data_IF_941481567298
#
_entry.id   IF_941481567298
#
_cell.length_a   1.000
_cell.length_b   1.000
_cell.length_c   1.000
_cell.angle_alpha   90.00
_cell.angle_beta   90.00
_cell.angle_gamma   90.00
#
_symmetry.space_group_name_H-M   'P 1'
#
loop_
_entity.id
_entity.type
_entity.pdbx_description
1 polymer ?
#
# COMPACT_ATOMS: atom_id res chain seq x y z
N UNK A 1 11.49 58.57 -34.70
CA UNK A 1 10.06 58.06 -35.20
C UNK A 1 9.79 56.25 -34.84
N UNK A 2 10.00 55.28 -33.92
CA UNK A 2 9.79 54.42 -33.16
C UNK A 2 9.25 54.23 -31.80
N UNK A 3 9.10 55.35 -31.35
CA UNK A 3 8.85 55.03 -29.82
C UNK A 3 6.68 55.31 -29.58
N UNK A 4 6.34 55.59 -30.79
CA UNK A 4 5.18 55.35 -31.11
C UNK A 4 3.89 54.30 -31.16
N UNK A 5 4.46 53.32 -31.56
CA UNK A 5 4.07 51.96 -32.42
C UNK A 5 4.16 51.24 -31.14
N UNK A 6 5.08 51.32 -29.83
CA UNK A 6 5.21 50.32 -29.29
C UNK A 6 3.75 50.40 -27.99
N UNK A 7 3.13 51.09 -27.73
CA UNK A 7 1.77 51.72 -27.12
C UNK A 7 0.75 51.13 -27.70
N UNK A 8 0.39 50.89 -29.10
CA UNK A 8 -0.44 50.54 -29.90
C UNK A 8 -0.07 48.62 -29.70
N UNK A 9 0.99 47.93 -29.34
CA UNK A 9 0.70 46.42 -29.71
C UNK A 9 0.31 45.94 -28.25
N UNK A 10 0.20 46.57 -26.71
CA UNK A 10 -0.73 46.02 -25.79
C UNK A 10 -1.81 46.05 -25.84
N UNK A 11 -2.69 46.69 -26.79
CA UNK A 11 -4.37 47.17 -26.53
C UNK A 11 -5.01 45.76 -27.57
N UNK A 12 -5.77 44.75 -26.66
CA UNK A 12 -6.28 44.17 -26.74
C UNK A 12 -5.92 42.28 -27.12
N UNK A 13 -4.45 42.11 -26.40
CA UNK A 13 -3.89 41.06 -25.66
C UNK A 13 -3.71 40.71 -24.16
N UNK A 14 -4.23 39.69 -23.52
CA UNK A 14 -4.34 39.39 -22.36
C UNK A 14 -2.38 39.81 -21.70
N UNK A 15 -2.88 40.40 -20.37
CA UNK A 15 -1.77 40.59 -19.81
C UNK A 15 -0.62 40.12 -19.73
N UNK A 16 0.56 39.96 -19.73
CA UNK A 16 1.63 39.11 -19.29
C UNK A 16 1.45 38.76 -18.26
N UNK A 17 2.24 37.51 -17.99
CA UNK A 17 2.47 36.45 -16.64
C UNK A 17 3.64 37.05 -15.84
N UNK A 18 3.47 37.19 -14.50
CA UNK A 18 3.91 38.33 -13.47
C UNK A 18 5.65 37.92 -13.76
N UNK A 19 5.95 37.23 -14.09
CA UNK A 19 7.20 36.47 -13.99
C UNK A 19 8.29 37.03 -15.39
N UNK A 20 7.13 37.56 -16.97
CA UNK A 20 7.59 37.93 -18.03
C UNK A 20 7.59 39.49 -17.91
N UNK A 21 7.93 39.87 -16.62
CA UNK A 21 7.84 41.57 -16.34
C UNK A 21 9.94 41.21 -15.27
N UNK A 22 10.95 42.22 -15.61
CA UNK A 22 11.91 42.04 -14.72
C UNK A 22 11.23 41.81 -13.44
N UNK A 23 12.09 41.57 -12.38
CA UNK A 23 11.99 41.29 -11.01
C UNK A 23 11.87 43.01 -10.48
N UNK A 24 10.29 43.02 -10.10
CA UNK A 24 10.09 44.40 -9.21
C UNK A 24 11.12 44.63 -8.12
N UNK A 25 11.49 44.00 -7.24
CA UNK A 25 12.59 44.21 -6.77
C UNK A 25 14.17 43.91 -7.36
N UNK A 26 14.20 44.24 -8.43
CA UNK A 26 15.75 44.22 -9.10
C UNK A 26 16.40 45.17 -8.62
N UNK A 27 16.34 45.90 -8.35
CA UNK A 27 16.93 47.46 -7.71
C UNK A 27 17.52 47.80 -6.01
N UNK A 28 16.55 46.62 -5.53
CA UNK A 28 16.86 46.44 -4.15
C UNK A 28 18.34 45.62 -4.01
N UNK A 29 19.08 45.86 -3.24
CA UNK A 29 20.68 44.64 -2.96
C UNK A 29 19.58 43.74 -2.33
N UNK A 30 20.58 42.66 -2.01
CA UNK A 30 20.08 41.06 -1.85
C UNK A 30 19.83 41.12 -0.49
N UNK A 31 20.80 41.84 0.56
CA UNK A 31 21.03 41.95 2.40
C UNK A 31 19.73 42.71 2.84
N UNK A 32 18.64 43.83 1.47
CA UNK A 32 17.70 44.03 2.35
C UNK A 32 16.49 43.58 1.74
N UNK A 33 16.54 42.30 1.53
CA UNK A 33 15.38 41.24 1.10
C UNK A 33 15.77 39.99 1.76
N UNK A 34 15.42 39.13 2.88
CA UNK A 34 15.21 40.49 3.92
C UNK A 34 16.02 40.89 4.53
N UNK A 35 16.12 41.71 5.30
CA UNK A 35 16.92 42.13 6.31
C UNK A 35 17.07 40.79 7.49
N UNK A 36 18.19 40.80 7.43
CA UNK A 36 19.23 39.62 8.29
C UNK A 36 19.79 40.64 9.69
N UNK A 37 18.62 41.22 10.04
CA UNK A 37 18.08 42.00 11.79
C UNK A 37 18.47 40.83 12.59
N UNK A 38 18.88 41.43 13.80
CA UNK A 38 18.90 40.16 15.02
C UNK A 38 20.46 39.61 15.37
N UNK A 39 21.15 40.43 14.60
CA UNK A 39 23.09 39.85 14.57
C UNK A 39 23.21 39.92 16.14
N UNK A 40 22.59 40.79 17.02
CA UNK A 40 22.93 41.05 18.07
C UNK A 40 22.69 39.75 18.97
N UNK A 41 22.00 38.81 18.75
CA UNK A 41 21.52 37.83 19.94
C UNK A 41 22.40 36.70 18.95
N UNK A 42 23.10 36.68 17.72
CA UNK A 42 23.85 35.79 17.46
C UNK A 42 25.00 34.76 18.44
N UNK A 43 25.63 36.17 19.18
CA UNK A 43 26.67 35.12 20.06
C UNK A 43 25.87 34.95 20.95
N UNK A 44 25.03 35.40 21.76
CA UNK A 44 23.78 34.77 22.56
C UNK A 44 23.59 33.33 22.32
N UNK A 45 22.73 33.21 21.68
CA UNK A 45 22.61 31.93 21.26
C UNK A 45 23.62 30.61 20.75
N UNK A 46 24.99 31.60 20.45
CA UNK A 46 26.18 30.56 20.15
C UNK A 46 26.50 29.84 21.52
N UNK A 47 26.98 30.75 22.35
CA UNK A 47 27.25 30.30 23.72
C UNK A 47 25.94 29.52 24.34
N UNK A 48 24.83 30.06 24.58
CA UNK A 48 23.32 29.10 24.91
C UNK A 48 23.87 27.64 24.39
N UNK A 49 23.77 27.89 23.24
CA UNK A 49 23.85 26.20 22.41
C UNK A 49 25.58 25.83 22.26
N UNK A 50 26.50 26.48 22.82
CA UNK A 50 27.23 25.43 23.82
C UNK A 50 27.13 24.61 25.31
N UNK A 51 26.79 25.92 26.02
CA UNK A 51 26.05 25.47 27.23
C UNK A 51 25.13 24.31 27.58
N UNK A 52 24.04 24.13 26.03
CA UNK A 52 23.55 23.11 26.08
C UNK A 52 23.88 22.02 26.00
N UNK A 53 24.68 22.14 24.79
CA UNK A 53 25.68 20.83 24.43
C UNK A 53 26.25 20.49 25.81
N UNK A 54 26.92 21.46 26.72
CA UNK A 54 27.72 20.90 27.94
C UNK A 54 26.45 20.36 28.70
N UNK A 55 25.28 20.40 28.97
CA UNK A 55 24.46 20.00 30.02
C UNK A 55 23.61 19.02 29.47
N UNK A 56 23.58 19.10 28.15
CA UNK A 56 23.01 17.79 27.61
C UNK A 56 24.21 16.49 27.39
N UNK A 57 25.74 16.61 27.08
CA UNK A 57 26.71 15.76 27.54
C UNK A 57 26.89 15.68 29.14
N UNK A 58 26.22 16.32 30.30
CA UNK A 58 26.28 16.40 31.85
C UNK A 58 24.99 15.51 31.93
N UNK A 59 24.07 15.48 31.53
CA UNK A 59 23.25 14.45 31.89
C UNK A 59 23.10 13.31 31.28
N UNK A 60 24.21 13.31 30.25
CA UNK A 60 24.25 11.47 29.85
C UNK A 60 25.43 11.32 30.75
N UNK A 61 26.53 11.79 31.53
CA UNK A 61 26.96 11.19 32.05
C UNK A 61 26.63 10.42 33.72
N UNK A 62 25.45 11.65 34.02
CA UNK A 62 24.56 11.49 35.11
C UNK A 62 23.47 10.15 35.02
N UNK A 63 23.15 10.40 34.02
CA UNK A 63 22.46 9.05 34.17
C UNK A 63 22.90 7.53 33.51
N UNK A 64 24.34 7.29 33.13
CA UNK A 64 24.86 6.43 33.49
C UNK A 64 24.83 6.07 35.21
N UNK A 65 25.51 7.05 35.94
CA UNK A 65 25.72 6.37 36.92
C UNK A 65 24.63 6.41 37.54
N UNK A 66 23.35 6.87 37.35
CA UNK A 66 22.28 6.78 38.41
C UNK A 66 21.36 5.48 37.92
N UNK A 67 21.49 5.33 36.56
CA UNK A 67 20.72 3.47 36.33
C UNK A 67 21.29 2.02 36.70
N UNK A 68 22.57 3.02 37.63
CA UNK A 68 23.74 1.73 38.22
C UNK A 68 23.38 1.80 39.82
N UNK A 69 22.25 2.45 40.57
CA UNK A 69 22.22 2.64 42.35
C UNK A 69 21.08 1.46 42.02
N UNK A 70 20.83 0.40 42.11
CA UNK A 70 19.28 -0.80 42.52
C UNK A 70 19.75 -2.04 43.07
N UNK A 71 20.58 -1.90 44.21
CA UNK A 71 20.48 -3.13 45.06
C UNK A 71 21.84 -4.20 44.87
N UNK A 72 23.10 -4.16 45.53
CA UNK A 72 23.54 -5.40 46.37
C UNK A 72 25.17 -5.47 46.27
N UNK A 73 25.44 -5.08 47.85
CA UNK A 73 26.87 -6.07 48.04
C UNK A 73 27.66 -5.30 48.18
N UNK A 74 28.62 -4.81 49.23
CA UNK A 74 29.63 -4.10 49.93
C UNK A 74 30.78 -5.22 49.71
N UNK A 75 31.51 -5.12 48.82
CA UNK A 75 33.25 -5.27 49.95
C UNK A 75 34.45 -5.01 48.58
N UNK A 76 35.57 -4.74 49.10
CA UNK A 76 36.79 -4.96 48.27
C UNK A 76 37.06 -3.68 47.62
N UNK A 77 38.03 -2.92 47.85
CA UNK A 77 39.72 -2.17 47.49
C UNK A 77 39.56 -2.12 45.68
N UNK A 78 39.98 -0.69 45.78
CA UNK A 78 40.75 -0.49 44.80
C UNK A 78 40.49 1.04 44.10
N UNK A 79 40.57 2.40 44.78
CA UNK A 79 40.51 3.64 43.94
C UNK A 79 40.88 3.85 42.55
N UNK A 80 40.41 3.46 41.78
CA UNK A 80 40.85 4.45 40.40
C UNK A 80 39.62 5.06 39.81
N UNK A 81 39.27 6.33 40.23
CA UNK A 81 38.25 7.14 39.03
C UNK A 81 39.09 7.17 38.02
N UNK A 82 38.52 6.54 36.91
CA UNK A 82 39.00 6.36 35.60
C UNK A 82 36.87 7.22 35.08
N UNK A 83 37.02 8.14 35.26
CA UNK A 83 35.77 8.91 34.56
C UNK A 83 35.79 9.30 33.50
N UNK A 84 35.64 8.68 32.23
CA UNK A 84 35.14 8.93 30.77
C UNK A 84 36.71 9.82 30.02
N UNK A 85 37.81 9.24 29.89
CA UNK A 85 38.73 9.52 28.59
C UNK A 85 38.21 8.18 27.91
N UNK A 86 37.95 8.43 26.34
CA UNK A 86 37.99 6.95 25.41
C UNK A 86 38.35 6.42 25.12
N UNK A 87 39.83 7.52 25.25
CA UNK A 87 41.35 7.21 25.26
C UNK A 87 41.98 6.18 25.99
N UNK A 88 41.38 4.88 25.66
CA UNK A 88 42.12 4.16 26.46
C UNK A 88 43.34 3.47 25.45
N UNK A 89 44.73 3.89 26.64
CA UNK A 89 46.15 3.58 25.42
C UNK A 89 45.91 2.03 25.49
N UNK A 90 46.03 1.63 24.64
CA UNK A 90 46.50 -0.25 24.32
C UNK A 90 47.73 -0.05 23.70
N UNK A 91 48.31 -0.78 24.30
CA UNK A 91 49.84 -1.32 23.88
C UNK A 91 49.91 -2.56 22.62
N UNK A 92 50.32 -2.52 21.43
CA UNK A 92 49.92 -4.00 20.61
C UNK A 92 50.47 -5.26 21.27
N UNK A 93 52.02 -4.82 22.07
CA UNK A 93 52.50 -6.35 22.25
C UNK A 93 51.51 -6.59 24.05
N UNK A 94 50.16 -6.07 24.28
CA UNK A 94 49.83 -6.98 25.44
C UNK A 94 48.98 -7.62 24.54
N UNK A 95 48.50 -7.74 23.28
CA UNK A 95 47.45 -8.68 22.38
C UNK A 95 48.32 -9.97 21.37
N UNK A 96 49.03 -10.35 22.08
CA UNK A 96 50.44 -11.24 21.65
C UNK A 96 49.09 -12.35 21.92
N UNK A 97 48.37 -12.97 22.90
CA UNK A 97 47.20 -13.53 22.85
C UNK A 97 46.21 -14.03 21.70
N UNK A 98 45.84 -12.19 21.54
CA UNK A 98 44.71 -12.32 20.55
C UNK A 98 45.34 -12.84 18.69
N UNK A 99 46.47 -12.60 18.51
CA UNK A 99 47.31 -12.98 17.56
C UNK A 99 47.94 -14.50 17.83
N UNK A 100 48.32 -14.56 18.67
CA UNK A 100 48.33 -16.53 18.25
C UNK A 100 47.17 -17.53 18.56
N UNK A 101 46.05 -17.09 19.08
CA UNK A 101 44.81 -17.53 18.79
C UNK A 101 44.14 -17.34 17.55
N UNK A 102 44.57 -16.36 16.85
CA UNK A 102 43.88 -16.61 15.18
C UNK A 102 44.85 -17.49 14.13
N UNK A 103 46.32 -17.73 15.02
CA UNK A 103 47.02 -18.03 14.47
C UNK A 103 46.96 -19.90 14.59
N UNK A 104 45.96 -20.17 15.48
CA UNK A 104 45.73 -21.56 15.23
C UNK A 104 44.96 -22.12 14.19
N UNK A 105 45.15 -23.57 13.60
CA UNK A 105 44.97 -23.92 12.39
C UNK A 105 42.78 -24.26 12.29
N UNK A 106 42.15 -24.44 13.87
CA UNK A 106 41.05 -24.23 14.16
C UNK A 106 40.32 -22.75 13.34
N UNK A 107 40.85 -21.91 13.85
CA UNK A 107 40.80 -20.53 13.84
C UNK A 107 40.89 -20.25 12.01
N UNK A 108 42.08 -20.54 11.59
CA UNK A 108 41.72 -20.19 10.01
C UNK A 108 41.07 -20.95 8.91
N UNK A 109 41.06 -22.93 9.92
CA UNK A 109 39.70 -23.42 9.12
C UNK A 109 38.48 -22.47 8.83
N UNK A 110 38.58 -22.17 10.26
CA UNK A 110 37.00 -21.28 10.18
C UNK A 110 36.81 -19.59 9.15
N UNK A 111 38.00 -19.39 9.10
CA UNK A 111 38.13 -18.11 8.37
C UNK A 111 38.14 -18.56 6.80
N UNK A 112 38.64 -19.58 6.67
CA UNK A 112 38.88 -20.17 4.85
C UNK A 112 37.39 -20.92 4.73
N UNK A 113 36.46 -21.07 5.68
CA UNK A 113 35.13 -21.33 5.51
C UNK A 113 34.32 -20.91 5.40
N UNK A 114 34.73 -19.19 6.04
CA UNK A 114 33.61 -17.31 5.96
C UNK A 114 33.78 -17.34 4.61
N UNK A 115 35.20 -17.33 3.92
CA UNK A 115 35.87 -16.83 2.83
C UNK A 115 35.06 -17.53 2.25
N UNK A 116 35.16 -18.87 1.53
CA UNK A 116 34.73 -19.67 0.72
C UNK A 116 32.96 -19.53 0.50
N UNK A 117 32.25 -19.19 2.07
CA UNK A 117 30.95 -19.02 1.39
C UNK A 117 30.52 -17.27 1.01
N UNK A 118 31.38 -16.78 1.23
CA UNK A 118 31.58 -14.86 0.97
C UNK A 118 31.71 -14.75 -0.52
N UNK A 119 32.69 -15.68 -1.20
CA UNK A 119 33.12 -15.64 -2.29
C UNK A 119 32.67 -16.30 -3.18
N UNK A 120 31.09 -16.31 -3.08
CA UNK A 120 29.84 -16.73 -3.97
C UNK A 120 29.56 -15.48 -4.74
N UNK A 121 29.12 -15.40 -6.08
CA UNK A 121 28.53 -14.59 -6.29
C UNK A 121 27.51 -13.43 -5.97
N UNK A 122 27.82 -12.35 -5.69
CA UNK A 122 26.79 -11.56 -4.71
C UNK A 122 26.51 -10.83 -5.44
N UNK A 123 24.98 -10.87 -5.85
CA UNK A 123 23.99 -10.06 -6.88
C UNK A 123 23.60 -8.73 -6.28
N UNK A 124 24.04 -8.63 -4.57
CA UNK A 124 23.70 -7.32 -3.80
C UNK A 124 25.19 -6.01 -3.70
N UNK A 125 24.98 -5.43 -4.20
CA UNK A 125 25.92 -4.18 -4.07
C UNK A 125 26.16 -3.41 -3.32
N UNK A 126 25.39 -3.05 -1.99
CA UNK A 126 25.28 -2.72 -1.07
C UNK A 126 23.92 -2.76 -0.52
N UNK A 127 23.75 -2.12 0.44
CA UNK A 127 22.61 -2.38 1.36
C UNK A 127 21.23 -1.52 0.74
N UNK A 128 20.13 -2.68 0.64
CA UNK A 128 19.05 -2.11 -0.01
C UNK A 128 18.25 -2.80 0.78
N UNK A 129 17.33 -1.52 1.34
CA UNK A 129 16.09 -1.45 2.51
C UNK A 129 14.95 -2.65 2.04
N UNK A 130 14.68 -3.06 0.80
CA UNK A 130 13.53 -3.62 0.41
C UNK A 130 14.02 -5.41 0.53
N UNK A 131 15.06 -5.52 0.18
CA UNK A 131 15.53 -7.29 0.35
C UNK A 131 15.97 -7.17 2.40
N UNK A 132 16.83 -6.32 2.87
CA UNK A 132 16.43 -6.15 4.32
C UNK A 132 14.86 -6.70 5.01
N UNK A 133 14.19 -5.66 4.72
CA UNK A 133 12.79 -5.56 5.04
C UNK A 133 11.95 -7.17 4.42
N UNK A 134 12.19 -7.44 3.27
CA UNK A 134 11.36 -9.00 2.44
C UNK A 134 12.29 -10.36 3.39
N UNK A 135 13.45 -10.15 3.78
CA UNK A 135 14.45 -11.16 4.48
C UNK A 135 13.72 -11.05 5.84
N UNK A 136 13.71 -10.12 6.89
CA UNK A 136 13.68 -9.91 7.67
C UNK A 136 12.05 -10.30 7.99
N UNK A 137 10.99 -10.03 7.42
CA UNK A 137 10.06 -10.05 7.52
C UNK A 137 9.67 -11.79 7.07
N UNK A 138 10.30 -12.45 6.12
CA UNK A 138 10.87 -14.16 6.39
C UNK A 138 11.68 -14.98 7.21
N UNK A 139 12.11 -14.09 7.71
CA UNK A 139 12.70 -14.48 9.25
C UNK A 139 11.66 -14.37 10.29
N UNK A 140 10.99 -13.40 10.87
CA UNK A 140 9.52 -13.42 11.24
C UNK A 140 8.76 -14.36 11.21
N UNK A 141 8.34 -14.39 9.80
CA UNK A 141 7.25 -15.55 9.66
C UNK A 141 8.07 -17.15 10.30
N UNK A 142 9.23 -17.11 9.68
CA UNK A 142 10.30 -18.39 10.40
C UNK A 142 10.33 -18.88 11.52
N UNK A 143 10.22 -17.82 12.33
CA UNK A 143 10.16 -17.51 13.46
C UNK A 143 8.74 -17.26 14.46
N UNK A 144 7.95 -16.95 13.37
CA UNK A 144 6.27 -17.14 13.89
C UNK A 144 5.42 -17.96 14.21
N UNK A 145 5.73 -19.33 14.25
CA UNK A 145 5.40 -20.54 14.94
C UNK A 145 5.95 -20.40 16.50
N UNK A 146 5.48 -19.21 17.13
CA UNK A 146 5.96 -19.01 18.43
C UNK A 146 6.45 -19.37 19.26
N UNK A 147 7.74 -19.10 19.53
CA UNK A 147 8.58 -18.90 20.26
C UNK A 147 9.64 -17.94 20.47
N UNK A 148 9.79 -16.69 20.92
CA UNK A 148 10.84 -15.91 21.44
C UNK A 148 12.28 -16.69 21.47
N UNK A 149 13.02 -17.13 20.87
CA UNK A 149 14.43 -17.41 20.65
C UNK A 149 15.20 -16.41 21.00
N UNK A 150 15.61 -16.24 21.49
CA UNK A 150 16.76 -15.04 21.97
C UNK A 150 18.29 -15.13 20.55
N UNK A 151 18.87 -14.25 20.10
CA UNK A 151 19.51 -14.40 19.16
C UNK A 151 21.03 -15.01 19.13
N UNK A 152 21.27 -15.56 20.16
CA UNK A 152 21.99 -16.76 20.85
C UNK A 152 21.80 -18.56 20.25
N UNK A 153 20.95 -18.32 20.27
CA UNK A 153 20.20 -19.82 19.82
C UNK A 153 20.07 -20.30 17.88
N UNK A 154 20.20 -19.18 17.72
CA UNK A 154 19.47 -19.13 15.97
C UNK A 154 20.75 -19.97 14.71
N UNK A 155 22.10 -20.28 16.01
CA UNK A 155 23.16 -21.01 15.32
C UNK A 155 23.29 -22.61 15.64
N UNK A 156 21.85 -22.91 16.58
CA UNK A 156 21.68 -24.42 17.30
C UNK A 156 20.38 -25.04 16.57
N UNK A 157 19.34 -24.21 16.16
CA UNK A 157 18.09 -24.45 15.24
C UNK A 157 18.18 -25.46 14.07
N UNK A 158 19.29 -24.97 13.36
CA UNK A 158 19.53 -26.12 12.58
C UNK A 158 19.82 -27.37 12.88
N UNK A 159 19.74 -27.83 13.86
CA UNK A 159 20.31 -29.27 14.18
C UNK A 159 19.78 -30.35 15.15
N UNK A 160 18.33 -29.61 15.54
CA UNK A 160 17.51 -30.25 16.27
C UNK A 160 16.02 -31.02 15.47
N UNK A 161 15.83 -31.04 14.40
CA UNK A 161 14.86 -31.71 13.54
C UNK A 161 15.78 -32.94 13.34
N UNK A 162 16.78 -33.39 13.26
CA UNK A 162 18.05 -34.25 12.61
C UNK A 162 17.67 -35.38 13.68
N UNK A 163 17.79 -35.28 15.19
CA UNK A 163 18.64 -36.00 16.58
C UNK A 163 16.93 -36.54 17.14
N UNK A 164 15.86 -36.94 16.08
CA UNK A 164 14.46 -37.14 17.06
C UNK A 164 14.21 -38.66 16.28
N UNK A 165 14.68 -39.19 15.30
CA UNK A 165 15.02 -40.21 14.52
C UNK A 165 15.88 -41.05 14.62
N UNK A 166 16.89 -40.94 15.14
CA UNK A 166 17.99 -41.28 15.58
C UNK A 166 18.65 -42.69 16.85
N UNK A 167 17.11 -42.43 17.68
CA UNK A 167 17.66 -43.14 18.52
C UNK A 167 16.55 -44.80 18.50
N UNK A 168 15.79 -45.35 17.26
CA UNK A 168 15.36 -46.45 17.49
C UNK A 168 15.57 -46.91 15.95
N UNK A 169 16.69 -47.18 15.27
CA UNK A 169 17.35 -48.19 14.48
C UNK A 169 18.63 -48.50 14.58
N UNK A 170 19.15 -49.29 14.82
CA UNK A 170 20.52 -49.91 15.00
C UNK A 170 20.55 -50.95 13.83
N UNK A 171 20.13 -50.65 12.86
CA UNK A 171 21.10 -51.36 12.07
C UNK A 171 21.46 -50.44 10.89
N UNK A 172 22.41 -50.58 10.21
CA UNK A 172 23.47 -49.87 9.24
C UNK A 172 22.67 -49.80 8.09
N UNK A 173 21.80 -48.88 7.94
CA UNK A 173 20.83 -48.80 7.03
C UNK A 173 22.09 -47.62 6.22
N UNK A 174 22.35 -47.75 5.06
CA UNK A 174 23.18 -47.13 4.01
C UNK A 174 22.32 -45.74 3.69
N UNK A 175 23.01 -44.77 3.64
CA UNK A 175 21.77 -43.75 3.03
C UNK A 175 21.20 -44.48 1.68
N UNK A 176 20.17 -43.21 1.77
CA UNK A 176 18.90 -43.61 0.09
C UNK A 176 19.71 -43.59 -1.03
N UNK A 177 19.42 -44.55 -2.02
CA UNK A 177 20.50 -44.39 -2.98
C UNK A 177 20.05 -43.08 -3.86
N UNK A 178 20.23 -41.48 -3.82
CA UNK A 178 20.53 -40.80 -4.86
C UNK A 178 20.46 -41.20 -5.94
N UNK A 179 19.31 -40.94 -6.54
CA UNK A 179 18.81 -41.71 -7.84
C UNK A 179 19.25 -41.07 -9.24
N UNK A 180 20.32 -41.85 -10.13
CA UNK A 180 20.76 -40.87 -11.05
C UNK A 180 19.98 -40.71 -12.51
N UNK A 181 20.99 -39.99 -13.34
CA UNK A 181 20.26 -39.63 -14.36
C UNK A 181 19.86 -40.35 -15.37
N UNK A 182 20.02 -42.07 -15.41
CA UNK A 182 19.95 -42.91 -15.82
C UNK A 182 17.73 -43.45 -15.21
N UNK A 183 17.87 -43.05 -14.10
CA UNK A 183 16.21 -43.44 -13.49
C UNK A 183 15.80 -42.27 -14.07
N UNK A 184 16.07 -40.94 -14.07
CA UNK A 184 15.19 -39.89 -14.66
C UNK A 184 14.88 -40.41 -16.21
N UNK A 185 15.84 -40.88 -17.24
CA UNK A 185 15.96 -40.94 -18.02
C UNK A 185 14.66 -41.97 -18.44
N UNK A 186 14.26 -42.68 -18.01
CA UNK A 186 13.30 -44.15 -18.01
C UNK A 186 12.25 -43.51 -17.15
N UNK A 187 12.24 -42.41 -16.59
CA UNK A 187 10.49 -41.67 -16.02
C UNK A 187 10.22 -40.71 -16.38
N UNK A 188 9.63 -40.31 -17.99
CA UNK A 188 9.15 -39.53 -18.75
C UNK A 188 8.15 -38.51 -17.80
N UNK A 189 7.58 -39.11 -16.90
CA UNK A 189 6.21 -38.29 -16.12
C UNK A 189 7.36 -37.17 -15.21
N UNK A 190 8.66 -37.88 -14.79
CA UNK A 190 9.55 -36.84 -13.77
C UNK A 190 10.22 -35.33 -14.58
N UNK A 191 10.08 -35.70 -15.64
CA UNK A 191 10.47 -34.53 -16.46
C UNK A 191 9.39 -33.48 -16.19
N UNK A 192 8.09 -34.17 -16.41
CA UNK A 192 6.93 -33.00 -16.58
C UNK A 192 6.73 -32.27 -15.38
N UNK A 193 6.93 -32.90 -13.84
CA UNK A 193 7.39 -32.61 -13.12
C UNK A 193 7.79 -31.72 -12.49
N UNK A 194 9.23 -31.72 -12.92
CA UNK A 194 10.14 -30.86 -12.82
C UNK A 194 9.71 -29.22 -13.63
N UNK A 195 9.76 -29.36 -14.66
CA UNK A 195 9.53 -28.34 -15.67
C UNK A 195 7.86 -27.33 -15.66
N UNK A 196 6.92 -28.25 -14.41
CA UNK A 196 5.41 -27.74 -14.22
C UNK A 196 5.83 -26.03 -13.32
N UNK A 197 5.42 -25.09 -14.41
CA UNK A 197 5.31 -23.78 -13.59
C UNK A 197 4.78 -23.67 -12.31
N UNK A 198 5.09 -22.68 -11.27
CA UNK A 198 4.96 -22.91 -9.72
C UNK A 198 3.65 -22.44 -9.17
N UNK A 199 2.63 -22.58 -10.69
CA UNK A 199 1.49 -22.72 -10.45
C UNK A 199 0.50 -24.01 -10.91
N UNK A 200 1.39 -25.05 -11.56
CA UNK A 200 0.99 -25.67 -12.25
C UNK A 200 1.06 -27.25 -11.28
N UNK A 201 1.92 -27.05 -10.28
CA UNK A 201 1.91 -28.33 -9.29
C UNK A 201 0.86 -28.65 -8.91
N UNK A 202 0.01 -29.78 -9.59
CA UNK A 202 -0.58 -30.69 -8.84
C UNK A 202 -0.43 -31.42 -7.88
N UNK A 203 0.14 -30.40 -6.71
CA UNK A 203 1.02 -31.19 -5.49
C UNK A 203 -0.33 -32.07 -4.82
N UNK A 204 -0.27 -33.34 -4.43
CA UNK A 204 -1.45 -34.05 -3.97
C UNK A 204 -1.89 -33.69 -2.60
N UNK A 205 -1.35 -32.71 -2.11
CA UNK A 205 -1.76 -32.04 -0.66
C UNK A 205 -2.21 -30.17 -0.65
N UNK A 206 -2.13 -30.12 -1.97
CA UNK A 206 -3.02 -28.64 -2.53
C UNK A 206 -4.49 -29.39 -3.43
N UNK A 207 -4.94 -29.74 -2.49
CA UNK A 207 -6.23 -29.94 -2.78
C UNK A 207 -6.88 -28.70 -3.63
N UNK A 208 -7.02 -28.22 -4.70
CA UNK A 208 -7.82 -27.10 -5.54
C UNK A 208 -8.69 -26.93 -4.49
N UNK A 209 -8.87 -26.03 -3.26
CA UNK A 209 -9.90 -25.20 -2.81
C UNK A 209 -11.04 -25.20 -3.76
N UNK A 210 -12.20 -26.23 -3.16
CA UNK A 210 -13.38 -25.87 -4.31
C UNK A 210 -13.80 -24.23 -4.69
N UNK A 211 -13.80 -23.68 -4.20
CA UNK A 211 -13.94 -22.40 -4.47
C UNK A 211 -12.59 -21.35 -5.74
N UNK A 212 -11.91 -22.01 -5.90
CA UNK A 212 -11.09 -22.11 -7.06
C UNK A 212 -11.21 -22.69 -8.70
N UNK A 213 -12.38 -23.53 -8.24
CA UNK A 213 -12.58 -24.25 -9.25
C UNK A 213 -14.53 -23.98 -9.49
N UNK A 214 -14.92 -23.53 -8.45
CA UNK A 214 -16.32 -22.70 -8.71
C UNK A 214 -16.64 -21.27 -9.45
N UNK A 215 -17.22 -21.98 -10.46
CA UNK A 215 -17.74 -20.57 -11.15
C UNK A 215 -18.41 -19.43 -10.70
N UNK A 216 -19.52 -19.96 -9.62
CA UNK A 216 -20.02 -19.12 -8.97
C UNK A 216 -19.75 -18.77 -7.70
N UNK A 217 -18.54 -18.96 -7.47
CA UNK A 217 -18.03 -18.69 -6.22
C UNK A 217 -17.83 -17.02 -5.85
N UNK A 218 -17.24 -16.40 -7.26
CA UNK A 218 -17.12 -14.85 -7.33
C UNK A 218 -18.34 -14.09 -7.85
N UNK A 219 -19.39 -14.83 -8.23
CA UNK A 219 -20.43 -14.75 -8.97
C UNK A 219 -21.26 -13.74 -7.95
N UNK A 220 -22.44 -12.62 -7.72
CA UNK A 220 -23.12 -11.84 -6.80
C UNK A 220 -24.18 -12.91 -6.61
N UNK A 221 -24.42 -12.88 -5.26
CA UNK A 221 -25.32 -13.83 -4.51
C UNK A 221 -26.43 -12.98 -3.64
N UNK A 222 -27.27 -13.05 -4.53
CA UNK A 222 -28.32 -11.68 -5.16
C UNK A 222 -29.50 -12.82 -3.67
N UNK A 223 -30.31 -11.73 -3.07
CA UNK A 223 -31.53 -11.84 -2.34
C UNK A 223 -32.62 -11.24 -2.78
N UNK A 224 -33.56 -12.05 -2.20
CA UNK A 224 -35.15 -11.31 -2.79
C UNK A 224 -35.64 -10.10 -2.59
N UNK A 225 -34.97 -9.14 -1.24
CA UNK A 225 -35.21 -7.99 -0.62
C UNK A 225 -33.94 -6.87 -1.78
N UNK A 226 -33.31 -7.35 -2.40
CA UNK A 226 -32.51 -6.27 -2.83
C UNK A 226 -33.47 -5.01 -4.21
N UNK A 227 -32.85 -4.31 -4.26
CA UNK A 227 -33.26 -3.40 -5.10
C UNK A 227 -31.92 -2.84 -5.95
N UNK A 228 -32.76 -3.17 -7.00
CA UNK A 228 -31.65 -2.79 -8.49
C UNK A 228 -31.83 -1.85 -8.82
N UNK A 229 -30.23 -0.85 -8.56
CA UNK A 229 -30.55 0.24 -9.10
C UNK A 229 -29.19 0.47 -10.30
N UNK A 230 -30.24 0.97 -11.55
CA UNK A 230 -29.27 1.71 -12.77
C UNK A 230 -29.16 3.01 -12.84
N UNK A 231 -27.35 2.72 -12.97
CA UNK A 231 -27.08 4.51 -13.26
C UNK A 231 -26.85 4.37 -14.98
N UNK A 232 -27.59 4.81 -15.67
CA UNK A 232 -27.03 5.15 -17.02
C UNK A 232 -26.27 6.24 -17.11
N UNK A 233 -24.82 6.29 -18.09
CA UNK A 233 -24.35 7.77 -18.37
C UNK A 233 -24.62 7.58 -19.83
N UNK A 234 -24.91 8.90 -20.15
CA UNK A 234 -24.87 8.44 -21.80
C UNK A 234 -24.24 9.94 -22.32
N UNK A 235 -23.56 9.98 -23.41
CA UNK A 235 -23.35 11.38 -24.05
C UNK A 235 -23.63 12.75 -23.62
N UNK A 236 -25.00 12.62 -23.42
CA UNK A 236 -25.73 14.14 -23.26
C UNK A 236 -27.07 14.08 -21.98
N UNK A 237 -26.76 12.93 -21.06
CA UNK A 237 -28.09 12.67 -20.28
C UNK A 237 -26.96 11.62 -19.43
N UNK A 238 -27.60 11.58 -18.45
CA UNK A 238 -27.55 10.56 -17.23
C UNK A 238 -29.05 10.25 -16.76
N UNK A 239 -29.42 9.79 -16.34
CA UNK A 239 -30.66 8.89 -16.01
C UNK A 239 -30.53 7.42 -14.29
N UNK A 240 -31.28 7.36 -13.95
CA UNK A 240 -31.15 6.76 -12.86
C UNK A 240 -32.64 6.24 -12.49
N UNK A 241 -32.59 4.53 -12.45
CA UNK A 241 -34.10 3.72 -12.21
C UNK A 241 -33.54 2.77 -11.33
N UNK A 242 -34.79 2.10 -10.53
CA UNK A 242 -34.43 1.26 -10.08
C UNK A 242 -35.46 0.33 -10.10
N UNK A 243 -35.42 -1.08 -9.72
CA UNK A 243 -36.32 -2.21 -10.16
C UNK A 243 -35.87 -3.05 -8.87
N UNK A 244 -37.40 -3.79 -7.87
CA UNK A 244 -37.50 -4.72 -6.68
C UNK A 244 -36.73 -6.19 -7.93
N UNK A 245 -36.13 -7.03 -7.30
CA UNK A 245 -35.71 -8.70 -7.60
C UNK A 245 -36.74 -8.92 -8.76
N UNK A 246 -37.98 -8.79 -9.54
CA UNK A 246 -38.60 -9.65 -9.63
C UNK A 246 -38.61 -8.64 -10.94
N UNK A 247 -38.19 -7.59 -10.96
CA UNK A 247 -37.77 -6.61 -12.12
C UNK A 247 -39.10 -5.93 -12.54
N UNK A 248 -39.84 -5.63 -11.07
CA UNK A 248 -41.02 -4.73 -10.97
C UNK A 248 -39.84 -3.44 -10.88
N UNK A 249 -40.85 -2.40 -11.42
CA UNK A 249 -40.19 -0.86 -11.53
C UNK A 249 -40.79 0.20 -10.21
N UNK A 250 -39.70 0.46 -9.72
CA UNK A 250 -40.26 1.03 -8.27
C UNK A 250 -40.64 2.52 -8.53
N UNK A 251 -40.19 3.51 -9.28
CA UNK A 251 -39.91 4.78 -9.33
C UNK A 251 -39.93 5.00 -11.24
N UNK A 252 -40.49 5.69 -11.96
CA UNK A 252 -40.47 6.26 -12.92
C UNK A 252 -39.00 6.79 -13.02
N UNK A 253 -38.57 6.40 -14.34
CA UNK A 253 -36.90 7.20 -14.77
C UNK A 253 -36.73 8.74 -13.99
N UNK A 254 -35.68 8.99 -13.83
CA UNK A 254 -35.00 10.33 -13.64
C UNK A 254 -34.04 10.59 -14.26
N UNK A 255 -34.58 11.50 -15.66
CA UNK A 255 -33.31 11.77 -16.49
C UNK A 255 -33.01 13.27 -16.14
N UNK A 256 -31.25 13.75 -16.48
CA UNK A 256 -30.96 15.41 -16.30
C UNK A 256 -32.11 15.98 -17.08
N UNK A 257 -33.05 15.68 -18.24
CA UNK A 257 -33.70 16.77 -18.79
C UNK A 257 -35.26 16.79 -17.72
N UNK A 258 -35.53 15.75 -17.18
CA UNK A 258 -36.99 15.78 -17.06
C UNK A 258 -37.14 16.21 -15.41
N UNK A 259 -35.88 16.23 -14.98
CA UNK A 259 -35.69 17.48 -13.78
C UNK A 259 -34.72 18.54 -13.91
N UNK A 260 -35.00 19.12 -14.99
CA UNK A 260 -34.98 20.66 -15.64
C UNK A 260 -33.12 21.04 -15.87
N UNK A 261 -32.80 20.16 -15.82
CA UNK A 261 -30.92 20.45 -16.14
C UNK A 261 -30.42 20.45 -16.99
N UNK A 262 -31.10 20.21 -18.38
CA UNK A 262 -30.87 20.32 -19.99
C UNK A 262 -32.03 21.32 -20.47
N UNK A 263 -31.18 21.67 -21.60
CA UNK A 263 -31.97 23.01 -22.49
C UNK A 263 -32.06 24.32 -21.85
N UNK A 264 -31.08 24.80 -20.95
CA UNK A 264 -30.30 26.04 -20.56
C UNK A 264 -29.14 26.18 -21.15
N UNK A 265 -28.87 27.42 -21.14
CA UNK A 265 -28.17 28.33 -21.80
C UNK A 265 -26.19 27.79 -21.85
N UNK A 266 -26.30 26.83 -20.90
CA UNK A 266 -24.71 26.68 -21.00
C UNK A 266 -24.37 25.46 -21.73
N UNK A 267 -25.37 24.88 -22.24
CA UNK A 267 -25.70 24.15 -23.58
C UNK A 267 -25.15 23.00 -23.38
N UNK A 268 -24.89 21.96 -24.77
CA UNK A 268 -25.06 20.85 -24.94
C UNK A 268 -24.15 20.02 -24.56
N UNK A 269 -22.68 20.77 -24.23
CA UNK A 269 -21.26 20.24 -23.46
C UNK A 269 -21.36 20.09 -21.87
N UNK A 270 -22.53 20.67 -21.39
CA UNK A 270 -22.88 20.43 -19.96
C UNK A 270 -23.85 19.37 -19.57
N UNK A 271 -24.74 19.54 -20.92
CA UNK A 271 -25.46 18.48 -20.45
C UNK A 271 -25.40 16.97 -20.17
N UNK A 272 -24.34 15.99 -20.42
CA UNK A 272 -23.88 15.08 -19.38
C UNK A 272 -22.38 15.06 -18.27
N UNK A 273 -22.65 16.48 -17.84
CA UNK A 273 -21.61 16.92 -16.67
C UNK A 273 -21.71 15.66 -15.65
N UNK A 274 -20.69 15.45 -14.70
CA UNK A 274 -20.21 14.61 -13.88
C UNK A 274 -22.02 15.14 -12.28
N UNK A 275 -21.66 16.53 -12.54
CA UNK A 275 -22.57 17.21 -11.90
C UNK A 275 -24.13 16.98 -12.15
N UNK A 276 -24.52 16.91 -12.98
CA UNK A 276 -25.95 16.35 -13.18
C UNK A 276 -26.11 15.05 -13.22
N UNK A 277 -25.00 13.97 -13.39
CA UNK A 277 -25.50 13.02 -13.10
C UNK A 277 -25.50 12.63 -11.35
N UNK A 278 -24.33 13.54 -10.48
CA UNK A 278 -24.90 13.44 -9.03
C UNK A 278 -26.45 14.26 -8.43
N UNK A 279 -27.21 15.23 -9.45
CA UNK A 279 -27.78 16.21 -8.67
C UNK A 279 -29.03 15.15 -9.56
N UNK A 280 -29.08 14.17 -10.64
CA UNK A 280 -30.31 13.00 -10.82
C UNK A 280 -30.76 12.06 -10.05
N UNK A 281 -28.94 11.76 -9.90
CA UNK A 281 -29.29 10.01 -8.52
C UNK A 281 -29.48 10.72 -7.34
N UNK A 282 -29.07 11.68 -6.31
CA UNK A 282 -29.29 12.24 -5.51
C UNK A 282 -31.07 12.47 -5.52
N UNK A 283 -31.58 13.29 -6.08
CA UNK A 283 -32.88 13.41 -6.48
C UNK A 283 -33.73 12.11 -6.81
N UNK A 284 -33.06 11.37 -7.53
CA UNK A 284 -34.00 9.87 -7.34
C UNK A 284 -33.79 8.54 -5.91
N UNK A 285 -32.77 8.95 -5.33
CA UNK A 285 -32.48 8.44 -4.01
C UNK A 285 -33.44 8.94 -2.92
N UNK A 286 -33.42 9.95 -2.93
CA UNK A 286 -34.39 10.89 -1.99
C UNK A 286 -35.71 10.56 -2.28
N UNK A 287 -36.36 10.03 -3.47
CA UNK A 287 -37.71 10.01 -3.76
C UNK A 287 -37.98 8.25 -3.65
N UNK A 288 -36.67 7.21 -3.79
CA UNK A 288 -36.72 6.06 -4.02
C UNK A 288 -37.13 5.61 -2.14
N UNK A 289 -36.47 5.91 -1.29
CA UNK A 289 -36.48 5.32 -0.22
C UNK A 289 -37.82 5.71 0.26
N UNK A 290 -38.91 6.32 0.62
CA UNK A 290 -40.19 6.82 0.76
C UNK A 290 -41.34 5.21 0.32
N UNK A 291 -41.08 5.20 -1.41
CA UNK A 291 -41.10 4.49 -1.89
C UNK A 291 -41.01 2.72 -1.43
N UNK A 292 -39.73 2.61 -1.56
CA UNK A 292 -39.37 1.39 -0.82
C UNK A 292 -40.28 0.71 0.42
N UNK A 293 -39.94 1.91 1.27
CA UNK A 293 -41.10 1.80 2.73
C UNK A 293 -42.27 0.81 2.32
N UNK A 294 -43.33 2.23 1.55
CA UNK A 294 -44.80 1.82 1.12
C UNK A 294 -44.70 0.43 0.38
N UNK A 295 -43.67 0.04 -0.77
CA UNK A 295 -44.01 -1.54 -1.19
C UNK A 295 -43.94 -2.48 0.03
N UNK A 296 -42.52 -2.68 0.67
CA UNK A 296 -42.16 -3.21 1.60
C UNK A 296 -43.51 -3.43 3.13
N UNK A 297 -44.02 -2.50 3.38
CA UNK A 297 -45.12 -2.17 4.48
C UNK A 297 -46.22 -2.73 3.30
N UNK A 298 -46.49 -2.96 1.97
CA UNK A 298 -47.63 -3.49 1.51
C UNK A 298 -47.34 -5.01 1.19
N UNK A 299 -45.67 -5.68 1.70
CA UNK A 299 -45.63 -7.06 1.46
C UNK A 299 -45.55 -7.41 3.17
N UNK A 300 -45.71 -6.63 4.58
CA UNK A 300 -46.36 -7.27 5.22
C UNK A 300 -44.59 -7.57 5.87
N UNK A 301 -43.50 -7.14 5.27
CA UNK A 301 -42.35 -6.24 5.80
C UNK A 301 -41.84 -5.08 6.30
N UNK A 302 -42.69 -4.22 6.45
CA UNK A 302 -41.74 -3.03 7.27
C UNK A 302 -40.52 -3.07 8.15
N UNK A 303 -40.02 -1.80 6.93
CA UNK A 303 -38.66 -1.13 7.55
C UNK A 303 -38.51 -0.62 8.53
N UNK A 304 -37.45 -1.59 9.59
CA UNK A 304 -37.40 -1.26 10.74
C UNK A 304 -36.44 0.19 11.08
N UNK A 305 -36.88 0.65 12.03
CA UNK A 305 -35.70 1.95 12.30
C UNK A 305 -34.24 1.76 12.54
N UNK A 306 -33.20 1.94 11.55
CA UNK A 306 -32.36 1.69 11.21
C UNK A 306 -31.79 0.65 10.26
N UNK A 307 -32.67 0.25 10.04
CA UNK A 307 -32.55 -0.82 8.70
C UNK A 307 -32.58 -0.17 7.58
N UNK A 308 -30.96 -0.71 6.88
CA UNK A 308 -30.50 -0.19 5.46
C UNK A 308 -31.29 -0.93 4.64
N UNK A 309 -31.22 -0.34 3.15
CA UNK A 309 -31.74 -1.12 2.23
C UNK A 309 -30.76 -1.67 1.19
N UNK A 310 -30.46 -2.85 0.60
CA UNK A 310 -29.45 -3.75 0.23
C UNK A 310 -30.06 -3.46 -1.15
N UNK A 311 -28.44 -2.97 -2.17
CA UNK A 311 -29.02 -1.72 -3.19
C UNK A 311 -27.99 -2.59 -3.96
N UNK A 312 -27.93 -3.10 -4.91
CA UNK A 312 -27.34 -3.11 -6.05
C UNK A 312 -27.10 -2.40 -7.20
N UNK A 313 -25.98 -1.67 -7.47
CA UNK A 313 -25.88 -0.37 -8.16
C UNK A 313 -25.35 -1.36 -9.58
N UNK A 314 -26.32 -0.76 -10.74
CA UNK A 314 -25.81 -1.62 -12.03
C UNK A 314 -25.73 -0.47 -12.86
N UNK A 315 -24.18 -0.07 -13.09
CA UNK A 315 -23.96 1.13 -14.03
C UNK A 315 -23.83 0.99 -15.66
N UNK A 316 -24.11 1.60 -15.95
CA UNK A 316 -24.06 1.73 -18.17
C UNK A 316 -23.29 2.90 -18.26
N UNK A 317 -22.29 2.95 -19.13
CA UNK A 317 -21.55 3.54 -20.07
C UNK A 317 -20.38 4.24 -19.34
N UNK A 318 -19.64 4.66 -20.31
CA UNK A 318 -18.01 5.39 -20.40
C UNK A 318 -17.95 6.46 -20.16
N UNK A 319 -19.61 7.67 -19.83
CA UNK A 319 -19.46 9.00 -20.05
C UNK A 319 -19.75 9.46 -18.43
N UNK A 320 -19.24 10.68 -18.70
CA UNK A 320 -18.87 11.65 -17.14
C UNK A 320 -19.94 11.30 -16.28
N UNK A 321 -21.05 11.73 -16.45
CA UNK A 321 -22.41 11.88 -15.79
C UNK A 321 -22.17 10.33 -14.48
N UNK A 322 -21.22 9.46 -15.06
CA UNK A 322 -21.12 7.93 -13.79
C UNK A 322 -20.28 8.58 -12.65
N UNK A 323 -19.07 9.36 -12.88
CA UNK A 323 -19.12 9.35 -11.44
C UNK A 323 -19.84 9.99 -10.73
N UNK A 324 -20.53 11.30 -10.83
CA UNK A 324 -21.22 12.13 -9.76
C UNK A 324 -22.26 11.12 -9.71
N UNK A 325 -22.95 10.14 -10.70
CA UNK A 325 -23.69 9.51 -10.25
C UNK A 325 -23.66 8.47 -9.02
N UNK A 326 -22.54 7.59 -8.87
CA UNK A 326 -22.12 6.97 -7.97
C UNK A 326 -21.73 7.18 -6.44
N UNK A 327 -21.25 9.00 -7.18
CA UNK A 327 -21.13 9.36 -5.77
C UNK A 327 -22.32 9.96 -4.88
N UNK A 328 -23.14 10.16 -5.66
CA UNK A 328 -24.56 10.62 -4.79
C UNK A 328 -25.11 9.03 -3.84
N UNK A 329 -24.41 7.79 -4.22
CA UNK A 329 -25.08 6.45 -3.76
C UNK A 329 -24.47 6.66 -2.62
N UNK A 330 -22.94 6.69 -2.70
CA UNK A 330 -22.06 7.01 -1.60
C UNK A 330 -22.04 8.13 -0.88
N UNK A 331 -23.24 8.87 -0.72
CA UNK A 331 -23.30 10.25 -0.13
C UNK A 331 -24.60 9.72 0.83
N UNK A 332 -25.28 8.39 0.62
CA UNK A 332 -26.86 8.27 1.00
C UNK A 332 -26.25 6.25 2.07
N UNK A 333 -25.17 6.64 2.07
CA UNK A 333 -24.64 5.21 2.59
C UNK A 333 -25.11 5.26 4.16
N UNK A 334 -25.83 6.34 4.86
CA UNK A 334 -26.63 5.79 5.62
C UNK A 334 -27.70 5.17 5.65
N UNK A 335 -28.74 5.46 4.72
CA UNK A 335 -30.58 4.51 3.92
C UNK A 335 -29.78 3.13 3.24
N UNK A 336 -28.45 3.32 2.20
CA UNK A 336 -28.87 2.57 1.51
C UNK A 336 -27.44 1.59 1.75
N UNK A 337 -27.20 0.06 1.51
CA UNK A 337 -25.81 -0.47 1.55
C UNK A 337 -25.71 -1.05 0.23
N UNK A 338 -25.01 -0.62 -0.29
CA UNK A 338 -24.12 -1.24 -1.56
C UNK A 338 -23.42 -2.29 -0.89
N UNK A 339 -24.32 -4.24 -2.16
CA UNK A 339 -23.73 -4.94 -1.56
C UNK A 339 -22.58 -5.00 -2.84
N UNK A 340 -23.41 -5.23 -4.16
CA UNK A 340 -22.55 -5.87 -5.56
C UNK A 340 -22.64 -4.23 -6.57
N UNK A 341 -21.39 -3.48 -6.92
CA UNK A 341 -21.32 -2.56 -8.04
C UNK A 341 -20.88 -3.90 -9.64
N UNK A 342 -22.34 -3.51 -10.39
CA UNK A 342 -21.83 -4.09 -11.56
C UNK A 342 -21.69 -3.31 -12.61
N UNK A 343 -20.86 -3.53 -13.73
CA UNK A 343 -21.42 -2.59 -14.85
C UNK A 343 -21.52 -3.41 -16.13
N UNK A 344 -22.85 -2.83 -16.56
CA UNK A 344 -23.22 -3.86 -17.64
C UNK A 344 -23.31 -2.70 -18.66
N UNK A 345 -22.42 -2.56 -19.02
CA UNK A 345 -21.75 -1.44 -20.46
C UNK A 345 -21.54 -2.18 -21.34
N UNK A 346 -22.72 -2.13 -22.24
CA UNK A 346 -22.62 -2.92 -23.90
C UNK A 346 -21.22 -2.81 -24.77
N UNK A 347 -20.85 -4.23 -25.42
CA UNK A 347 -19.45 -3.98 -25.64
C UNK A 347 -20.41 -4.52 -27.47
N UNK A 348 -19.83 -3.66 -28.25
CA UNK A 348 -20.06 -4.23 -29.64
C UNK A 348 -19.41 -5.07 -30.35
N UNK A 349 -19.83 -6.60 -30.00
CA UNK A 349 -19.09 -7.79 -31.07
C UNK A 349 -19.09 -7.96 -32.45
N UNK A 350 -19.34 -7.00 -33.41
CA UNK A 350 -19.91 -6.77 -34.70
C UNK A 350 -21.41 -6.75 -34.91
N UNK A 351 -22.24 -6.15 -34.22
CA UNK A 351 -23.74 -5.98 -34.24
C UNK A 351 -24.30 -5.02 -35.91
N UNK A 352 -25.67 -4.94 -35.16
CA UNK A 352 -26.38 -3.80 -36.55
C UNK A 352 -25.52 -2.50 -36.94
N UNK A 353 -25.21 -2.39 -38.29
CA UNK A 353 -24.51 -0.66 -38.21
C UNK A 353 -24.83 0.48 -37.85
N UNK A 354 -24.43 0.88 -36.88
CA UNK A 354 -25.05 2.39 -36.07
C UNK A 354 -24.91 3.52 -37.16
N UNK A 355 -25.32 4.18 -36.62
CA UNK A 355 -25.75 5.53 -37.35
C UNK A 355 -24.03 6.31 -37.76
N UNK A 356 -24.21 6.35 -39.08
CA UNK A 356 -22.85 6.83 -39.86
C UNK A 356 -22.44 8.20 -38.96
N UNK A 357 -21.22 8.46 -38.55
CA UNK A 357 -20.52 9.66 -38.40
C UNK A 357 -20.11 10.43 -39.58
N UNK A 358 -19.70 11.83 -39.17
CA UNK A 358 -19.27 12.73 -39.58
C UNK A 358 -18.25 12.29 -40.83
N UNK A 359 -17.62 11.38 -40.58
CA UNK A 359 -16.20 11.30 -41.64
C UNK A 359 -16.91 10.07 -42.41
N UNK A 360 -17.08 8.73 -41.31
CA UNK A 360 -17.58 7.34 -42.06
C UNK A 360 -17.95 6.80 -40.43
#
# INVERSE_FOLDING_TARGET
MLKNSAVLLRRGKPRPRAGMFPDKYRRVPALLKPQQGGQQYFNEFLIRSANDALEAQQQQGYNTAFRAGGAGSAAADGVNGDEMSSVHPRLPQADIGGVLQRSRTDTIQAELKQLVAQDGFVSQRGFNERLWYEQEHRRLRAHGNGTEANPSEAATASSSTAEAAAATAEERALPERILGDDYFQSKFGYSLLKEQPPGASMAAGDINTYSQLDWWAEMPKYSRDFVFLYLVSRRRNTYAVAYDYDGKRLLPTYTAGNRGLKGGDRGFRGDGSTDNGHQVASMYLNDLLPKIREARAASGRPLGRGEKVDLVVRVMGFYNGRQGAVRAVQDRSTDFRVRYLEDVTPFPLNGPKMPRGVFR
#
